data_IF_672238432540
#
_entry.id   IF_672238432540
#
_cell.length_a   1.000
_cell.length_b   1.000
_cell.length_c   1.000
_cell.angle_alpha   90.00
_cell.angle_beta   90.00
_cell.angle_gamma   90.00
#
_symmetry.space_group_name_H-M   'P 1'
#
loop_
_entity.id
_entity.type
_entity.pdbx_description
1 polymer ?
#
# COMPACT_ATOMS: atom_id res chain seq x y z
N UNK A 1 -30.82 29.04 20.61
CA UNK A 1 -29.75 28.75 21.08
C UNK A 1 -28.55 28.62 19.70
N UNK A 2 -27.66 29.42 19.72
CA UNK A 2 -26.24 29.49 18.48
C UNK A 2 -26.03 28.09 18.77
N UNK A 3 -26.07 27.21 18.14
CA UNK A 3 -25.30 25.80 17.44
C UNK A 3 -23.85 26.20 17.20
N UNK A 4 -23.13 25.98 18.45
CA UNK A 4 -21.88 26.45 18.18
C UNK A 4 -21.01 25.14 17.26
N UNK A 5 -20.24 25.38 16.04
CA UNK A 5 -19.96 24.74 15.31
C UNK A 5 -18.67 24.03 16.03
N UNK A 6 -18.99 22.58 15.92
CA UNK A 6 -17.36 21.79 16.39
C UNK A 6 -15.95 22.47 15.60
N UNK A 7 -15.50 22.51 16.39
CA UNK A 7 -14.09 22.35 15.98
C UNK A 7 -13.48 21.17 15.55
N UNK A 8 -12.64 21.53 14.65
CA UNK A 8 -11.84 20.43 14.06
C UNK A 8 -10.66 19.06 14.79
N UNK A 9 -10.87 19.50 16.36
CA UNK A 9 -10.10 18.50 17.46
C UNK A 9 -11.41 17.28 17.81
N UNK A 10 -12.90 18.28 17.88
CA UNK A 10 -14.19 17.29 17.83
C UNK A 10 -14.42 16.37 16.61
N UNK A 11 -14.44 17.28 15.38
CA UNK A 11 -14.69 16.58 14.33
C UNK A 11 -13.52 15.34 14.33
N UNK A 12 -11.91 15.73 14.61
CA UNK A 12 -11.22 14.28 14.44
C UNK A 12 -11.70 13.24 15.60
N UNK A 13 -11.95 13.44 16.71
CA UNK A 13 -12.60 12.77 18.01
C UNK A 13 -13.96 11.74 17.67
N UNK A 14 -14.70 12.68 16.37
CA UNK A 14 -16.04 12.09 16.24
C UNK A 14 -15.68 11.01 14.72
N UNK A 15 -15.19 11.18 14.11
CA UNK A 15 -14.53 11.04 13.01
C UNK A 15 -13.81 9.34 13.18
N UNK A 16 -12.82 9.43 14.61
CA UNK A 16 -12.12 8.17 14.52
C UNK A 16 -13.51 7.34 15.59
N UNK A 17 -14.47 7.71 16.55
CA UNK A 17 -15.55 7.21 17.10
C UNK A 17 -16.56 6.65 16.62
N UNK A 18 -16.64 6.81 14.89
CA UNK A 18 -17.44 6.69 13.69
C UNK A 18 -16.47 5.13 13.01
N UNK A 19 -15.37 5.60 12.71
CA UNK A 19 -14.00 4.04 12.41
C UNK A 19 -14.18 3.13 13.50
N UNK A 20 -14.42 3.31 14.75
CA UNK A 20 -14.03 2.28 15.35
C UNK A 20 -15.38 1.40 15.61
N UNK A 21 -16.72 2.63 15.25
CA UNK A 21 -17.89 1.48 15.19
C UNK A 21 -18.50 0.73 13.90
N UNK A 22 -17.39 0.94 12.74
CA UNK A 22 -17.24 0.57 11.46
C UNK A 22 -18.18 1.61 10.64
N UNK A 23 -18.12 2.76 10.77
CA UNK A 23 -18.75 3.69 9.85
C UNK A 23 -18.04 4.25 9.30
N UNK A 24 -17.24 4.02 8.47
CA UNK A 24 -16.23 4.22 7.35
C UNK A 24 -16.13 5.33 7.31
N UNK A 25 -17.25 5.48 6.16
CA UNK A 25 -18.16 5.76 5.14
C UNK A 25 -18.64 7.56 5.79
N UNK A 26 -19.13 7.96 7.08
CA UNK A 26 -19.68 8.60 7.90
C UNK A 26 -18.34 9.47 8.35
N UNK A 27 -17.43 8.31 8.85
CA UNK A 27 -15.92 9.24 9.02
C UNK A 27 -15.05 10.14 8.42
N UNK A 28 -15.17 9.10 6.87
CA UNK A 28 -14.99 10.31 5.91
C UNK A 28 -15.36 11.61 5.62
N UNK A 29 -16.94 11.70 5.66
CA UNK A 29 -17.46 12.59 5.73
C UNK A 29 -16.91 13.65 6.31
N UNK A 30 -17.07 13.56 7.96
CA UNK A 30 -16.93 14.25 9.05
C UNK A 30 -15.37 14.68 8.60
N UNK A 31 -14.18 13.83 7.93
CA UNK A 31 -13.25 14.67 8.22
C UNK A 31 -13.24 15.49 7.08
N UNK A 32 -14.02 15.43 5.93
CA UNK A 32 -13.87 16.64 5.25
C UNK A 32 -14.24 17.74 5.32
N UNK A 33 -15.05 17.88 6.39
CA UNK A 33 -15.57 19.84 6.97
C UNK A 33 -14.06 19.83 7.81
N UNK A 34 -13.00 19.76 8.04
CA UNK A 34 -11.88 20.03 8.78
C UNK A 34 -11.36 20.39 8.05
N UNK A 35 -9.95 21.35 8.51
CA UNK A 35 -9.37 22.57 7.66
C UNK A 35 -8.02 22.90 8.67
N UNK A 36 -8.13 22.30 9.91
CA UNK A 36 -6.58 21.80 10.60
C UNK A 36 -5.58 20.90 9.80
N UNK A 37 -4.73 21.12 9.36
CA UNK A 37 -3.80 19.64 8.44
C UNK A 37 -3.57 19.13 9.73
N UNK A 38 -3.40 19.17 10.89
CA UNK A 38 -2.52 18.30 11.67
C UNK A 38 -3.95 17.09 12.26
N UNK A 39 -5.20 18.10 12.21
CA UNK A 39 -6.29 16.88 12.85
C UNK A 39 -6.81 16.16 11.69
N UNK A 40 -6.70 16.83 10.85
CA UNK A 40 -6.71 15.89 9.35
C UNK A 40 -6.23 14.72 8.88
N UNK A 41 -4.64 14.44 8.98
CA UNK A 41 -3.40 13.85 9.24
C UNK A 41 -3.55 12.60 10.23
N UNK A 42 -4.22 13.30 11.59
CA UNK A 42 -4.26 12.06 12.70
C UNK A 42 -5.91 11.43 12.20
N UNK A 43 -6.76 12.35 11.98
CA UNK A 43 -7.79 10.94 11.62
C UNK A 43 -7.31 10.01 10.52
N UNK A 44 -7.41 10.60 9.66
CA UNK A 44 -6.94 10.03 8.19
C UNK A 44 -5.93 8.62 8.69
N UNK A 45 -4.67 9.07 9.26
CA UNK A 45 -3.56 8.09 9.68
C UNK A 45 -4.50 6.62 11.05
N UNK A 46 -5.43 7.24 11.40
CA UNK A 46 -6.48 6.42 12.83
C UNK A 46 -6.95 5.85 11.70
N UNK A 47 -7.87 6.51 11.26
CA UNK A 47 -9.04 5.48 10.40
C UNK A 47 -8.60 4.43 9.39
N UNK A 48 -7.54 4.56 8.98
CA UNK A 48 -6.44 3.56 7.89
C UNK A 48 -6.19 2.34 8.63
N UNK A 49 -5.29 2.90 10.04
CA UNK A 49 -5.07 1.71 10.90
C UNK A 49 -6.34 1.25 11.46
N UNK A 50 -7.40 1.46 11.89
CA UNK A 50 -8.59 0.94 12.35
C UNK A 50 -8.96 0.27 11.38
N UNK A 51 -9.01 0.33 10.24
CA UNK A 51 -9.26 -1.00 9.01
C UNK A 51 -8.62 -1.38 8.11
N UNK A 52 -6.93 -1.28 8.85
CA UNK A 52 -6.36 -2.39 8.82
C UNK A 52 -6.24 -3.36 10.03
N UNK A 53 -6.32 -2.74 10.99
CA UNK A 53 -6.68 -4.01 12.04
C UNK A 53 -7.68 -4.78 12.01
N UNK A 54 -8.70 -4.52 11.20
CA UNK A 54 -10.23 -5.51 11.28
C UNK A 54 -9.43 -6.12 9.58
N UNK A 55 -8.69 -6.01 9.09
CA UNK A 55 -8.71 -6.85 7.91
C UNK A 55 -9.46 -6.19 6.56
N UNK A 56 -9.97 -4.72 6.88
CA UNK A 56 -11.01 -4.44 5.67
C UNK A 56 -10.42 -3.99 4.87
N UNK A 57 -9.89 -4.65 3.86
CA UNK A 57 -9.42 -4.23 2.63
C UNK A 57 -10.19 -2.94 1.93
N UNK A 58 -11.49 -3.33 1.22
CA UNK A 58 -12.34 -2.51 0.73
C UNK A 58 -12.48 -1.22 1.79
N UNK A 59 -12.48 -0.67 2.67
CA UNK A 59 -12.30 0.41 3.23
C UNK A 59 -10.90 1.02 3.66
N UNK A 60 -9.69 -0.15 3.79
CA UNK A 60 -8.40 0.43 3.76
C UNK A 60 -8.00 1.17 2.09
N UNK A 61 -8.53 0.69 0.93
CA UNK A 61 -8.33 1.27 -0.39
C UNK A 61 -9.30 2.76 -0.33
N UNK A 62 -10.63 2.24 0.29
CA UNK A 62 -11.65 3.67 -0.01
C UNK A 62 -11.07 5.07 0.63
N UNK A 63 -10.54 4.91 2.03
CA UNK A 63 -10.04 5.69 2.55
C UNK A 63 -8.71 5.93 1.95
N UNK A 64 -7.38 5.20 0.97
CA UNK A 64 -6.13 5.70 0.12
C UNK A 64 -7.19 6.75 -0.68
N UNK A 65 -8.30 6.30 -1.44
CA UNK A 65 -8.23 6.86 -2.75
C UNK A 65 -9.05 8.42 -2.30
N UNK A 66 -9.91 8.38 -1.59
CA UNK A 66 -10.75 10.06 -0.99
C UNK A 66 -9.80 10.44 -0.16
N UNK A 67 -8.33 10.09 0.22
CA UNK A 67 -7.59 11.20 0.85
C UNK A 67 -7.42 12.17 -0.23
N UNK A 68 -7.82 13.55 0.30
CA UNK A 68 -6.99 14.54 -0.60
C UNK A 68 -6.03 15.01 -1.08
N UNK A 69 -4.97 14.87 0.15
CA UNK A 69 -3.45 14.62 -0.08
C UNK A 69 -2.93 13.83 0.32
N UNK A 70 -2.38 12.63 -0.52
CA UNK A 70 -1.80 11.62 0.22
C UNK A 70 -0.66 11.72 1.15
N UNK A 71 0.19 13.13 0.85
CA UNK A 71 0.47 13.38 2.04
C UNK A 71 0.52 13.40 3.33
N UNK A 72 -0.84 13.45 3.66
CA UNK A 72 -1.74 13.04 5.41
C UNK A 72 -1.59 11.64 5.58
N UNK A 73 -1.63 10.78 4.55
CA UNK A 73 -1.53 9.51 4.47
C UNK A 73 0.30 9.08 4.99
N UNK A 74 0.82 10.02 4.18
CA UNK A 74 2.59 9.62 4.57
C UNK A 74 3.31 9.72 5.87
N UNK A 75 3.44 7.54 6.47
CA UNK A 75 3.88 7.17 7.61
C UNK A 75 4.72 6.49 7.02
N UNK A 76 5.14 5.67 8.39
CA UNK A 76 5.71 4.59 8.32
C UNK A 76 4.78 3.35 7.94
N UNK A 77 3.90 3.69 9.11
CA UNK A 77 3.00 2.84 8.92
C UNK A 77 2.27 2.59 7.67
N UNK A 78 2.16 3.87 6.19
CA UNK A 78 1.55 3.53 5.21
C UNK A 78 2.34 2.70 4.49
N UNK A 79 3.59 2.94 4.48
CA UNK A 79 4.53 1.69 3.35
C UNK A 79 4.40 0.55 4.02
N UNK A 80 4.02 0.34 5.31
CA UNK A 80 4.52 -1.23 5.43
C UNK A 80 3.26 -2.09 5.48
N UNK A 81 2.10 -1.25 5.10
CA UNK A 81 0.59 -1.36 5.47
C UNK A 81 0.38 -2.89 4.59
N UNK A 82 0.77 -3.14 3.00
CA UNK A 82 0.82 -3.89 2.13
C UNK A 82 0.99 -5.15 2.91
N UNK A 83 2.32 -4.88 3.83
CA UNK A 83 3.01 -6.14 4.51
C UNK A 83 1.66 -6.57 5.89
N UNK A 84 1.40 -5.69 6.08
CA UNK A 84 0.29 -6.96 7.09
C UNK A 84 -0.98 -7.59 6.70
N UNK A 85 -0.93 -6.77 5.38
CA UNK A 85 -2.10 -8.39 4.42
C UNK A 85 -1.48 -9.67 3.73
N UNK A 86 -0.20 -9.14 3.46
CA UNK A 86 0.78 -10.32 3.41
C UNK A 86 0.87 -11.81 4.25
N UNK A 87 1.70 -10.80 5.56
CA UNK A 87 1.49 -11.85 6.91
C UNK A 87 0.27 -12.08 7.48
N UNK A 88 -1.13 -11.70 7.27
CA UNK A 88 -2.20 -12.40 7.26
C UNK A 88 -2.92 -13.15 6.41
N UNK A 89 -1.86 -13.73 5.59
CA UNK A 89 -2.27 -14.55 4.19
C UNK A 89 -3.25 -13.80 3.30
N UNK A 90 -3.45 -12.91 2.51
CA UNK A 90 -4.27 -12.00 2.16
C UNK A 90 -3.37 -10.99 0.94
N UNK A 91 -2.41 -12.11 0.08
CA UNK A 91 -1.62 -11.86 -0.71
C UNK A 91 -2.74 -10.95 -1.97
N UNK A 92 -3.55 -10.99 -2.04
CA UNK A 92 -4.52 -10.58 -3.39
C UNK A 92 -4.77 -9.38 -2.92
N UNK A 93 -5.32 -9.21 -1.09
CA UNK A 93 -5.29 -7.62 -0.71
C UNK A 93 -3.76 -6.58 -0.73
N UNK A 94 -3.24 -7.30 -0.33
CA UNK A 94 -1.91 -6.56 0.05
C UNK A 94 -1.37 -6.14 -1.10
N UNK A 95 -1.56 -6.56 -2.64
CA UNK A 95 -1.20 -6.03 -4.06
C UNK A 95 -2.28 -5.07 -4.56
N UNK A 96 -3.76 -5.08 -4.20
CA UNK A 96 -4.76 -4.24 -4.09
C UNK A 96 -4.62 -2.84 -3.62
N UNK A 97 -4.22 -2.93 -2.21
CA UNK A 97 -3.69 -1.65 -1.31
C UNK A 97 -2.43 -1.22 -1.90
N UNK A 98 -1.18 -2.03 -2.30
CA UNK A 98 -0.33 -1.25 -2.92
C UNK A 98 -0.67 -0.81 -4.25
N UNK A 99 -1.22 -1.04 -4.93
CA UNK A 99 -1.67 -0.16 -6.54
C UNK A 99 -2.70 0.80 -6.18
N UNK A 100 -4.06 0.76 -5.00
CA UNK A 100 -4.06 1.62 -4.72
C UNK A 100 -3.55 2.91 -4.09
N UNK A 101 -1.89 2.74 -3.34
CA UNK A 101 -1.52 3.73 -3.20
C UNK A 101 -0.70 4.79 -4.43
N UNK A 102 -0.41 3.74 -5.42
CA UNK A 102 0.14 4.85 -7.00
C UNK A 102 1.39 4.38 -6.80
N UNK A 103 2.14 5.71 -7.14
CA UNK A 103 3.64 6.03 -6.67
C UNK A 103 4.20 5.52 -5.47
N UNK A 104 3.76 5.45 -4.33
CA UNK A 104 4.07 5.26 -3.26
C UNK A 104 4.24 3.58 -2.89
N UNK A 105 3.12 2.68 -3.49
CA UNK A 105 2.69 1.58 -3.71
C UNK A 105 3.91 0.38 -4.02
N UNK A 106 4.86 1.32 -4.98
CA UNK A 106 6.29 0.39 -5.68
C UNK A 106 6.95 -0.20 -4.24
N UNK A 107 7.42 0.54 -3.74
CA UNK A 107 8.32 -0.15 -2.68
C UNK A 107 7.68 -1.21 -2.15
N UNK A 108 6.03 -1.04 -1.44
CA UNK A 108 5.65 -1.92 -1.09
C UNK A 108 5.34 -3.04 -2.23
N UNK A 109 5.02 -2.91 -3.24
CA UNK A 109 4.89 -4.13 -4.06
C UNK A 109 6.57 -5.01 -4.21
N UNK A 110 7.31 -4.33 -4.13
CA UNK A 110 8.76 -5.11 -4.44
C UNK A 110 9.11 -5.90 -2.91
N UNK A 111 8.40 -4.99 -1.66
CA UNK A 111 8.40 -5.69 -0.40
C UNK A 111 7.63 -6.92 -0.34
N UNK A 112 6.25 -7.27 -1.23
CA UNK A 112 5.40 -7.86 -1.36
C UNK A 112 6.39 -9.35 -2.08
N UNK A 113 6.72 -8.54 -3.05
CA UNK A 113 6.85 -9.67 -4.30
C UNK A 113 8.18 -10.40 -3.41
N UNK A 114 8.95 -9.64 -2.38
CA UNK A 114 10.35 -10.47 -1.96
C UNK A 114 10.04 -11.34 -0.87
N UNK A 115 8.64 -10.84 0.11
CA UNK A 115 8.38 -11.71 0.78
C UNK A 115 7.58 -13.07 0.33
N UNK A 116 6.91 -12.94 -0.11
CA UNK A 116 6.27 -14.08 -1.56
C UNK A 116 7.27 -15.02 -2.46
N UNK A 117 8.50 -14.33 -2.48
CA UNK A 117 9.73 -15.23 -2.94
C UNK A 117 10.52 -16.37 -1.80
N UNK A 118 10.45 -15.73 -0.38
CA UNK A 118 10.62 -16.54 0.62
C UNK A 118 9.67 -17.47 0.69
N UNK A 119 8.37 -17.29 0.47
CA UNK A 119 7.95 -18.82 0.65
C UNK A 119 7.25 -19.33 -0.14
N UNK A 120 8.51 -19.36 -1.55
CA UNK A 120 8.32 -20.15 -2.84
C UNK A 120 6.98 -19.59 -3.50
N UNK A 121 6.14 -18.76 -3.46
CA UNK A 121 4.90 -18.32 -4.27
C UNK A 121 5.44 -17.73 -5.10
N UNK A 122 5.70 -18.28 -6.33
CA UNK A 122 6.38 -17.83 -7.86
C UNK A 122 4.56 -16.74 -8.46
N UNK A 123 3.83 -17.57 -8.45
CA UNK A 123 3.01 -16.73 -9.01
C UNK A 123 2.51 -15.18 -8.57
N UNK A 124 2.88 -14.86 -7.20
CA UNK A 124 2.55 -13.96 -6.30
C UNK A 124 3.44 -12.82 -6.36
N UNK A 125 4.54 -14.01 -6.46
CA UNK A 125 6.05 -12.76 -6.93
C UNK A 125 5.44 -12.01 -8.59
N UNK A 126 5.34 -12.92 -9.34
CA UNK A 126 4.65 -12.41 -10.92
C UNK A 126 3.70 -11.71 -11.07
N UNK A 127 2.88 -11.52 -10.40
CA UNK A 127 1.64 -10.50 -10.20
C UNK A 127 1.91 -9.00 -9.25
N UNK A 128 2.75 -9.34 -8.42
CA UNK A 128 3.05 -8.22 -7.70
C UNK A 128 4.45 -7.11 -8.25
N UNK A 129 5.11 -7.94 -9.58
CA UNK A 129 6.15 -7.69 -10.17
C UNK A 129 5.37 -6.65 -11.86
N UNK A 130 4.16 -7.18 -11.92
CA UNK A 130 3.41 -7.35 -13.29
C UNK A 130 3.11 -5.59 -12.64
N UNK A 131 2.78 -5.10 -11.98
CA UNK A 131 2.54 -3.54 -11.31
C UNK A 131 3.30 -2.61 -11.34
N UNK A 132 4.71 -2.96 -11.52
CA UNK A 132 5.71 -2.14 -11.54
C UNK A 132 6.46 -1.89 -13.01
N UNK A 133 7.34 -0.65 -13.11
CA UNK A 133 7.26 -0.11 -14.29
C UNK A 133 8.19 -1.22 -14.68
N UNK A 134 8.28 -1.49 -16.22
CA UNK A 134 9.27 -2.39 -17.00
C UNK A 134 10.60 -2.09 -16.45
N UNK A 135 11.24 -0.84 -16.70
CA UNK A 135 12.67 -0.68 -16.31
C UNK A 135 13.06 -0.94 -14.57
N UNK A 136 11.96 -0.41 -13.85
CA UNK A 136 12.18 -1.06 -12.66
C UNK A 136 12.73 -1.73 -11.97
N UNK A 137 11.28 -2.71 -12.71
CA UNK A 137 11.46 -4.56 -12.87
C UNK A 137 12.53 -5.27 -13.17
N UNK A 138 13.12 -4.42 -14.38
CA UNK A 138 14.76 -5.22 -15.04
C UNK A 138 15.34 -4.76 -14.12
N UNK A 139 15.89 -3.47 -13.19
CA UNK A 139 16.66 -3.17 -12.51
C UNK A 139 16.97 -3.98 -10.77
N UNK A 140 15.65 -4.41 -10.69
CA UNK A 140 15.42 -5.31 -9.25
C UNK A 140 15.32 -6.76 -9.42
N UNK A 141 15.14 -7.31 -10.65
CA UNK A 141 15.53 -8.52 -11.10
C UNK A 141 16.94 -8.90 -11.28
N UNK A 142 17.25 -7.77 -12.05
CA UNK A 142 19.25 -7.64 -11.83
C UNK A 142 19.78 -8.09 -10.59
N UNK A 143 19.07 -7.01 -9.31
CA UNK A 143 19.68 -6.93 -8.11
C UNK A 143 19.37 -8.18 -7.32
N UNK A 144 18.31 -8.86 -7.27
CA UNK A 144 17.96 -10.30 -7.42
C UNK A 144 18.63 -11.40 -7.41
N UNK A 145 19.00 -11.14 -9.11
CA UNK A 145 19.92 -12.44 -9.42
C UNK A 145 21.74 -11.86 -8.99
N UNK A 146 21.49 -10.83 -8.86
CA UNK A 146 23.34 -10.63 -7.69
C UNK A 146 23.33 -11.08 -6.28
N UNK A 147 22.12 -11.56 -5.90
CA UNK A 147 22.36 -12.50 -4.64
C UNK A 147 22.25 -13.48 -4.98
N UNK A 148 22.61 -14.54 -4.96
CA UNK A 148 22.32 -16.12 -5.27
C UNK A 148 21.67 -16.86 -4.35
N UNK A 149 22.74 -16.73 -3.10
CA UNK A 149 22.68 -17.19 -1.77
C UNK A 149 21.32 -17.73 -1.25
N UNK A 150 20.45 -16.15 -1.67
CA UNK A 150 18.79 -16.85 -1.15
C UNK A 150 17.92 -16.91 -2.40
N UNK A 151 18.23 -16.80 -3.70
CA UNK A 151 17.79 -16.98 -4.97
C UNK A 151 17.29 -18.39 -5.93
N UNK A 152 18.12 -19.35 -5.23
CA UNK A 152 17.64 -20.79 -5.85
C UNK A 152 16.21 -20.89 -6.34
N UNK A 153 15.22 -20.76 -5.43
CA UNK A 153 14.65 -20.55 -6.19
C UNK A 153 13.67 -19.97 -7.13
N UNK A 154 14.17 -18.38 -7.34
CA UNK A 154 13.68 -17.49 -8.23
C UNK A 154 14.23 -17.71 -9.73
N UNK A 155 15.68 -18.54 -9.92
CA UNK A 155 16.27 -19.03 -10.95
C UNK A 155 14.75 -20.06 -11.67
N UNK A 156 14.41 -20.85 -11.23
CA UNK A 156 13.23 -21.70 -11.73
C UNK A 156 12.07 -21.17 -12.14
N UNK A 157 12.01 -19.86 -11.69
CA UNK A 157 10.95 -18.94 -12.24
C UNK A 157 11.12 -18.32 -13.67
N UNK A 158 12.06 -18.62 -14.41
CA UNK A 158 12.55 -18.63 -15.80
C UNK A 158 12.13 -17.03 -16.11
N UNK A 159 11.90 -16.28 -15.31
CA UNK A 159 12.02 -14.57 -15.71
C UNK A 159 13.13 -14.05 -16.26
N UNK A 160 14.10 -15.04 -16.37
CA UNK A 160 15.09 -14.22 -16.73
C UNK A 160 15.32 -14.42 -18.63
N UNK A 161 14.33 -15.34 -19.28
CA UNK A 161 13.94 -15.42 -20.65
C UNK A 161 13.22 -14.28 -21.24
N UNK A 162 12.36 -13.80 -20.03
CA UNK A 162 11.83 -12.63 -20.99
C UNK A 162 12.34 -11.17 -21.14
N UNK A 163 13.76 -10.78 -20.47
CA UNK A 163 14.39 -9.92 -21.08
C UNK A 163 15.17 -9.97 -22.18
N UNK A 164 14.65 -9.40 -23.21
CA UNK A 164 15.49 -9.63 -24.11
C UNK A 164 16.87 -8.26 -23.60
N UNK A 165 17.87 -8.69 -23.94
CA UNK A 165 19.29 -7.35 -24.12
C UNK A 165 18.82 -6.80 -25.10
N UNK A 166 19.19 -5.26 -24.26
CA UNK A 166 19.40 -4.16 -25.45
C UNK A 166 19.89 -4.00 -26.34
N UNK A 167 19.34 -4.37 -27.50
CA UNK A 167 20.36 -4.43 -29.05
C UNK A 167 21.67 -3.44 -28.83
N UNK A 168 22.76 -4.11 -29.14
CA UNK A 168 23.92 -3.88 -29.32
C UNK A 168 23.98 -2.40 -30.32
N UNK A 169 23.70 -0.94 -29.69
CA UNK A 169 24.41 -0.18 -30.68
C UNK A 169 25.85 -0.32 -31.19
N UNK A 170 26.41 -1.30 -31.88
CA UNK A 170 26.94 -1.59 -33.05
C UNK A 170 27.26 -0.49 -33.65
N UNK A 171 27.78 0.77 -33.95
CA UNK A 171 28.61 1.17 -34.98
C UNK A 171 29.67 1.58 -34.53
#
# INVERSE_FOLDING_TARGET
MPTQTPTDEQLKNQAIRQALAGDTVEARQTVSGMVDRRCLREAWQMMLFIESERGNIQAVKDIIVSCPDPSLLASHFYLELPQVFVKAGDRSGAIEIAKAMGNAGVLPLIGIAAHLAQDGDVEGVREALSHIDEDLRAMIMRKVNAYPQKCDRLESLNLAGQVAPPASLAA
#
